data_IF_135611391231
#
_entry.id   IF_135611391231
#
_cell.length_a   1.000
_cell.length_b   1.000
_cell.length_c   1.000
_cell.angle_alpha   90.00
_cell.angle_beta   90.00
_cell.angle_gamma   90.00
#
_symmetry.space_group_name_H-M   'P 1'
#
loop_
_entity.id
_entity.type
_entity.pdbx_description
1 polymer ?
#
# COMPACT_ATOMS: atom_id res chain seq x y z
N UNK A 1 -22.90 -1.86 -30.92
CA UNK A 1 -22.88 -1.47 -29.83
C UNK A 1 -23.40 -2.39 -28.76
N UNK A 2 -22.25 -3.49 -28.03
CA UNK A 2 -22.37 -3.89 -27.02
C UNK A 2 -23.36 -3.90 -25.50
N UNK A 3 -24.00 -4.44 -25.78
CA UNK A 3 -25.18 -3.64 -24.26
C UNK A 3 -24.76 -4.14 -23.03
N UNK A 4 -24.11 -2.88 -22.24
CA UNK A 4 -23.56 -3.68 -20.97
C UNK A 4 -24.33 -3.99 -20.59
N UNK A 5 -24.19 -5.00 -19.57
CA UNK A 5 -24.91 -5.72 -19.06
C UNK A 5 -25.21 -5.67 -17.63
N UNK A 6 -25.89 -4.71 -17.41
CA UNK A 6 -25.97 -3.79 -15.71
C UNK A 6 -26.01 -4.79 -14.81
N UNK A 7 -27.12 -5.80 -14.43
CA UNK A 7 -27.35 -7.13 -13.64
C UNK A 7 -26.25 -8.35 -13.49
N UNK A 8 -24.98 -7.66 -14.46
CA UNK A 8 -23.84 -9.13 -14.42
C UNK A 8 -23.06 -8.08 -13.83
N UNK A 9 -23.20 -6.73 -13.75
CA UNK A 9 -22.21 -5.52 -13.11
C UNK A 9 -22.40 -5.37 -11.66
N UNK A 10 -23.86 -5.35 -11.33
CA UNK A 10 -23.91 -5.54 -10.13
C UNK A 10 -23.82 -6.28 -8.64
N UNK A 11 -23.06 -7.54 -8.98
CA UNK A 11 -22.35 -7.94 -7.82
C UNK A 11 -21.03 -7.60 -7.72
N UNK A 12 -20.56 -7.00 -8.90
CA UNK A 12 -18.77 -5.95 -9.14
C UNK A 12 -18.81 -4.67 -7.94
N UNK A 13 -19.92 -4.00 -8.25
CA UNK A 13 -20.37 -3.24 -7.88
C UNK A 13 -20.69 -3.29 -6.04
N UNK A 14 -21.33 -3.97 -5.69
CA UNK A 14 -21.74 -4.63 -4.33
C UNK A 14 -20.42 -5.13 -3.77
N UNK A 15 -19.35 -5.84 -4.46
CA UNK A 15 -18.21 -6.11 -3.67
C UNK A 15 -17.04 -5.09 -3.57
N UNK A 16 -17.14 -3.98 -4.47
CA UNK A 16 -16.11 -2.95 -3.73
C UNK A 16 -16.96 -1.87 -3.02
N UNK A 17 -18.32 -1.82 -2.85
CA UNK A 17 -18.63 -0.98 -2.26
C UNK A 17 -18.51 -1.98 -0.60
N UNK A 18 -18.30 -2.87 -0.40
CA UNK A 18 -18.51 -3.84 0.75
C UNK A 18 -16.99 -3.68 1.56
N UNK A 19 -16.12 -3.92 0.35
CA UNK A 19 -14.78 -3.98 0.53
C UNK A 19 -14.19 -2.25 1.09
N UNK A 20 -14.94 -1.53 0.42
CA UNK A 20 -14.73 -0.32 0.81
C UNK A 20 -15.16 -0.17 2.25
N UNK A 21 -16.37 -0.39 2.72
CA UNK A 21 -16.78 0.02 4.34
C UNK A 21 -16.53 -1.10 5.28
N UNK A 22 -15.62 -2.46 4.98
CA UNK A 22 -14.92 -3.19 5.64
C UNK A 22 -13.23 -2.47 5.83
N UNK A 23 -13.04 -2.10 5.12
CA UNK A 23 -11.76 -1.42 5.04
C UNK A 23 -12.14 -0.16 5.82
N UNK A 24 -12.66 0.73 5.90
CA UNK A 24 -12.81 1.48 6.72
C UNK A 24 -13.69 1.21 8.34
N UNK A 25 -14.29 0.17 8.37
CA UNK A 25 -14.65 -0.02 9.94
C UNK A 25 -13.65 -0.89 10.53
N UNK A 26 -12.56 -1.69 9.48
CA UNK A 26 -11.79 -2.22 10.07
C UNK A 26 -10.38 -1.28 10.64
N UNK A 27 -10.01 -0.28 9.92
CA UNK A 27 -9.14 0.94 9.88
C UNK A 27 -9.61 2.15 10.43
N UNK A 28 -10.44 1.83 11.45
CA UNK A 28 -11.12 3.10 11.82
C UNK A 28 -9.55 3.87 13.05
N UNK A 29 -9.19 2.84 13.65
CA UNK A 29 -8.08 3.39 14.73
C UNK A 29 -7.02 4.14 13.60
N UNK A 30 -6.78 3.57 12.12
CA UNK A 30 -5.71 4.59 11.57
C UNK A 30 -6.35 5.47 10.83
N UNK A 31 -7.49 5.81 10.83
CA UNK A 31 -8.60 6.75 10.89
C UNK A 31 -8.32 8.15 11.51
N UNK A 32 -8.42 7.34 13.27
CA UNK A 32 -8.19 8.15 14.23
C UNK A 32 -6.45 8.74 14.13
N UNK A 33 -5.66 8.56 13.42
CA UNK A 33 -4.33 9.17 13.08
C UNK A 33 -3.26 8.00 14.13
N UNK A 34 -4.14 7.35 15.05
CA UNK A 34 -3.16 5.87 15.39
C UNK A 34 -2.07 5.28 14.40
N UNK A 35 -0.76 6.02 14.27
CA UNK A 35 0.72 5.38 13.22
C UNK A 35 1.00 4.23 14.37
N UNK A 36 0.61 2.96 13.85
CA UNK A 36 1.45 1.47 14.22
C UNK A 36 3.04 2.36 13.71
N UNK A 37 4.02 2.23 14.98
CA UNK A 37 5.47 2.21 15.14
C UNK A 37 6.03 1.46 14.42
N UNK A 38 6.14 0.59 13.44
CA UNK A 38 6.38 -0.40 12.65
C UNK A 38 8.15 -0.67 12.99
N UNK A 39 8.67 -1.39 13.70
CA UNK A 39 10.28 -1.74 13.83
C UNK A 39 10.70 -1.53 12.79
N UNK A 40 10.67 -1.62 11.20
CA UNK A 40 11.56 -1.51 10.31
C UNK A 40 11.46 -0.19 9.90
N UNK A 41 10.28 0.35 10.13
CA UNK A 41 10.26 2.04 10.41
C UNK A 41 11.31 2.87 10.82
N UNK A 42 11.29 2.55 12.19
CA UNK A 42 11.88 3.08 12.73
C UNK A 42 13.41 2.71 12.99
N UNK A 43 13.99 1.33 12.57
CA UNK A 43 15.22 1.31 12.05
C UNK A 43 15.83 1.78 10.65
N UNK A 44 15.14 2.15 9.62
CA UNK A 44 15.03 2.86 8.30
C UNK A 44 15.44 3.86 8.86
N UNK A 45 14.47 5.35 9.63
CA UNK A 45 14.96 6.13 10.05
C UNK A 45 15.85 6.59 10.59
N UNK A 46 16.62 5.67 11.74
CA UNK A 46 18.32 5.30 12.28
C UNK A 46 19.28 5.25 11.23
N UNK A 47 18.49 4.32 10.32
CA UNK A 47 19.91 3.96 9.28
C UNK A 47 20.13 5.27 8.38
N UNK A 48 18.78 6.00 7.84
CA UNK A 48 18.82 7.37 6.63
C UNK A 48 19.37 8.51 7.27
N UNK A 49 19.35 8.83 9.08
CA UNK A 49 19.17 9.83 9.15
C UNK A 49 20.98 10.63 9.08
N UNK A 50 21.56 9.78 9.34
CA UNK A 50 23.16 10.03 8.48
C UNK A 50 22.92 10.63 7.37
N UNK A 51 22.11 10.06 6.59
CA UNK A 51 21.86 10.44 5.22
C UNK A 51 21.22 11.94 4.87
N UNK A 52 20.58 12.12 5.34
CA UNK A 52 19.70 13.04 5.68
C UNK A 52 20.45 14.66 6.23
N UNK A 53 21.18 14.57 7.23
CA UNK A 53 21.97 15.24 7.83
C UNK A 53 23.22 15.44 6.98
N UNK A 54 23.42 14.54 5.97
CA UNK A 54 24.28 15.03 5.27
C UNK A 54 23.87 15.88 3.78
N UNK A 55 22.71 15.61 3.25
CA UNK A 55 21.65 15.74 2.37
C UNK A 55 21.55 17.41 2.80
N UNK A 56 21.40 17.83 3.87
CA UNK A 56 21.33 19.11 4.70
C UNK A 56 22.55 20.34 4.67
N UNK A 57 23.83 19.51 4.86
CA UNK A 57 24.91 20.27 4.49
C UNK A 57 25.82 20.64 3.10
N UNK A 58 25.38 19.24 2.30
CA UNK A 58 26.16 19.63 1.15
C UNK A 58 24.87 19.55 -0.03
N UNK A 59 24.31 19.15 0.09
CA UNK A 59 22.93 19.67 -0.99
C UNK A 59 22.05 18.58 -1.71
N UNK A 60 23.19 17.13 -1.22
CA UNK A 60 22.73 15.77 -2.23
C UNK A 60 22.57 14.98 -1.10
N UNK A 61 22.51 13.66 -1.44
CA UNK A 61 22.59 12.11 -0.23
C UNK A 61 23.80 11.52 -0.75
N UNK A 62 24.58 10.97 0.02
CA UNK A 62 25.67 10.55 -0.12
C UNK A 62 25.62 8.95 -0.91
N UNK A 63 26.61 8.78 -1.43
CA UNK A 63 26.34 7.58 -2.11
C UNK A 63 26.70 5.95 -1.20
N UNK A 64 27.56 6.49 -0.51
CA UNK A 64 27.86 5.50 1.09
C UNK A 64 27.36 6.26 2.00
N UNK A 65 26.64 5.15 2.76
CA UNK A 65 26.15 5.94 4.52
C UNK A 65 27.38 5.10 5.45
N UNK A 66 28.29 5.83 6.36
CA UNK A 66 28.85 5.02 7.52
C UNK A 66 27.66 4.95 8.56
N UNK A 67 26.72 5.28 8.76
CA UNK A 67 25.90 4.63 9.60
C UNK A 67 25.02 3.10 9.71
N UNK A 68 25.52 2.82 8.86
CA UNK A 68 25.83 1.08 9.03
C UNK A 68 26.95 -0.06 9.51
N UNK A 69 26.49 -1.22 9.81
CA UNK A 69 28.04 -1.95 10.13
C UNK A 69 29.10 -2.08 8.72
N UNK A 70 30.13 -1.74 9.04
CA UNK A 70 31.31 -0.98 7.92
C UNK A 70 30.88 -0.56 7.05
N UNK A 71 29.30 0.47 6.57
CA UNK A 71 28.76 1.05 5.71
C UNK A 71 28.13 0.29 4.55
N UNK A 72 27.21 0.66 3.70
CA UNK A 72 26.48 0.27 2.86
C UNK A 72 26.17 0.96 1.41
N UNK A 73 26.52 1.28 0.52
CA UNK A 73 25.68 1.97 -0.23
C UNK A 73 24.03 2.76 -0.13
N UNK A 74 24.48 3.78 0.24
CA UNK A 74 22.86 4.47 0.50
C UNK A 74 21.70 4.73 -0.81
N UNK A 75 21.82 4.07 -1.49
CA UNK A 75 21.29 4.23 -2.57
C UNK A 75 20.07 3.62 -2.28
N UNK A 76 20.00 1.85 -1.85
CA UNK A 76 19.26 1.32 -0.70
C UNK A 76 18.16 1.53 0.18
N UNK A 77 18.99 2.32 0.58
CA UNK A 77 17.91 3.19 1.92
C UNK A 77 17.47 4.61 1.66
N UNK A 78 18.16 5.10 0.96
CA UNK A 78 17.37 6.53 0.94
C UNK A 78 16.87 6.41 -0.25
N UNK A 79 16.71 5.65 -1.42
CA UNK A 79 15.90 5.68 -2.50
C UNK A 79 16.25 6.85 -3.64
N UNK A 80 17.54 6.76 -3.90
CA UNK A 80 17.96 7.73 -4.65
C UNK A 80 17.23 8.18 -6.44
N UNK A 81 15.79 8.45 -6.57
CA UNK A 81 14.93 8.79 -7.62
C UNK A 81 15.43 9.89 -8.12
N UNK A 82 17.11 10.52 -8.97
CA UNK A 82 16.31 11.70 -9.74
C UNK A 82 15.12 11.78 -10.23
N UNK A 83 14.03 10.95 -10.60
CA UNK A 83 12.78 10.99 -11.52
C UNK A 83 11.61 12.07 -10.28
N UNK A 84 11.29 12.64 -10.74
CA UNK A 84 10.45 12.95 -10.30
C UNK A 84 8.82 12.66 -10.17
N UNK A 85 8.79 11.51 -11.29
CA UNK A 85 7.83 10.43 -10.91
C UNK A 85 7.80 9.45 -10.08
N UNK A 86 7.12 9.50 -8.70
CA UNK A 86 7.64 8.70 -8.11
C UNK A 86 6.57 7.96 -8.31
N UNK A 87 6.69 6.66 -8.05
CA UNK A 87 5.91 5.18 -7.91
C UNK A 87 4.98 5.32 -6.62
N UNK A 88 4.81 6.23 -5.98
CA UNK A 88 4.36 6.75 -4.86
C UNK A 88 3.08 7.19 -5.26
N UNK A 89 2.81 7.99 -6.25
CA UNK A 89 1.83 8.68 -7.09
C UNK A 89 1.00 7.64 -7.59
N UNK A 90 1.08 6.59 -8.08
CA UNK A 90 0.63 5.37 -8.89
C UNK A 90 -0.06 4.32 -7.66
N UNK A 91 0.77 4.29 -6.54
CA UNK A 91 0.06 3.89 -5.16
C UNK A 91 -0.90 4.47 -4.56
N UNK A 92 -0.90 5.99 -4.41
CA UNK A 92 -1.70 6.86 -3.81
C UNK A 92 -3.25 6.54 -4.80
N UNK A 93 -3.17 6.36 -6.33
CA UNK A 93 -4.13 6.47 -6.49
C UNK A 93 -4.66 4.85 -7.09
N UNK A 94 -4.19 4.26 -6.80
CA UNK A 94 -4.50 3.01 -6.32
C UNK A 94 -4.88 2.48 -5.15
N UNK A 95 -4.69 3.47 -4.32
CA UNK A 95 -5.42 3.33 -2.85
C UNK A 95 -6.16 4.25 -2.77
N UNK A 96 -6.86 4.64 -3.85
CA UNK A 96 -8.18 6.03 -3.64
C UNK A 96 -7.90 7.09 -2.45
N UNK A 97 -5.99 7.12 -2.45
CA UNK A 97 -6.02 8.62 -1.35
C UNK A 97 -6.24 8.08 -0.08
N UNK A 98 -6.88 6.29 0.13
CA UNK A 98 -7.13 6.31 1.75
C UNK A 98 -6.08 6.59 2.49
N UNK A 99 -5.64 6.35 4.05
CA UNK A 99 -4.60 6.47 4.50
C UNK A 99 -3.96 5.08 4.87
N UNK A 100 -2.68 5.05 4.84
CA UNK A 100 -1.90 3.82 4.85
C UNK A 100 -2.66 3.09 6.82
N UNK A 101 -3.01 2.12 6.92
CA UNK A 101 -2.78 0.60 6.16
C UNK A 101 -4.26 0.56 5.23
N UNK A 102 -5.16 1.15 5.10
CA UNK A 102 -6.61 0.86 4.60
C UNK A 102 -6.47 0.91 3.53
N UNK A 103 -5.81 1.81 2.65
CA UNK A 103 -5.04 1.66 0.82
C UNK A 103 -4.97 0.46 0.92
N UNK A 104 -3.78 -0.68 1.64
CA UNK A 104 -3.22 -1.52 1.26
C UNK A 104 -4.31 -2.41 1.63
N UNK A 105 -5.23 -2.82 2.50
CA UNK A 105 -6.11 -3.80 2.71
C UNK A 105 -7.00 -3.23 1.78
N UNK A 106 -7.51 -2.38 1.00
CA UNK A 106 -8.59 -2.28 0.26
C UNK A 106 -8.17 -2.55 -1.46
N UNK A 107 -6.73 -2.53 -1.68
CA UNK A 107 -6.11 -2.92 -2.78
C UNK A 107 -5.93 -4.43 -3.02
N UNK A 108 -5.63 -5.53 -1.66
CA UNK A 108 -5.58 -6.49 -1.01
C UNK A 108 -6.59 -6.95 -1.57
N UNK A 109 -7.55 -6.89 -0.99
CA UNK A 109 -9.03 -7.52 -1.37
C UNK A 109 -9.57 -7.06 -3.15
N UNK A 110 -8.90 -6.37 -3.49
CA UNK A 110 -9.54 -5.72 -5.06
C UNK A 110 -8.61 -6.81 -5.82
N UNK A 111 -7.32 -6.78 -5.67
CA UNK A 111 -6.29 -7.95 -6.27
C UNK A 111 -6.70 -9.27 -6.42
N UNK A 112 -6.98 -9.59 -5.18
CA UNK A 112 -7.64 -11.16 -4.74
C UNK A 112 -9.26 -11.65 -4.98
N UNK A 113 -10.05 -10.46 -5.31
CA UNK A 113 -10.75 -10.32 -6.26
C UNK A 113 -10.96 -10.37 -7.78
N UNK A 114 -10.51 -9.41 -7.87
CA UNK A 114 -9.70 -9.74 -9.74
C UNK A 114 -9.42 -11.13 -9.72
N UNK A 115 -8.42 -11.55 -9.32
CA UNK A 115 -7.89 -12.79 -9.71
C UNK A 115 -9.04 -13.93 -9.34
N UNK A 116 -10.19 -14.21 -8.06
CA UNK A 116 -11.47 -14.99 -8.40
C UNK A 116 -12.02 -14.88 -9.60
N UNK A 117 -12.16 -13.44 -10.33
CA UNK A 117 -12.64 -13.27 -11.42
C UNK A 117 -12.34 -13.89 -12.67
N UNK A 118 -10.47 -14.15 -12.87
CA UNK A 118 -10.28 -14.26 -13.76
C UNK A 118 -10.13 -16.06 -13.87
N UNK A 119 -10.16 -16.68 -13.20
CA UNK A 119 -10.83 -18.15 -12.44
C UNK A 119 -12.18 -18.65 -12.40
N UNK A 120 -13.19 -17.46 -12.88
CA UNK A 120 -13.99 -17.59 -13.02
C UNK A 120 -14.61 -18.38 -12.05
N UNK A 121 -14.34 -17.95 -10.48
CA UNK A 121 -15.15 -18.44 -9.71
C UNK A 121 -16.37 -17.41 -9.52
N UNK A 122 -17.56 -18.07 -8.35
CA UNK A 122 -18.71 -17.28 -8.11
C UNK A 122 -17.92 -15.98 -7.68
N UNK A 123 -19.34 -14.97 -8.18
CA UNK A 123 -18.77 -13.80 -7.40
C UNK A 123 -19.12 -13.78 -5.68
N UNK A 124 -19.87 -14.43 -5.23
CA UNK A 124 -20.11 -14.65 -3.92
C UNK A 124 -18.87 -14.92 -3.00
N UNK A 125 -18.63 -16.03 -3.20
CA UNK A 125 -17.80 -16.85 -2.87
C UNK A 125 -16.41 -16.35 -3.09
N UNK A 126 -16.13 -15.25 -3.91
CA UNK A 126 -14.91 -14.39 -4.41
C UNK A 126 -14.68 -13.21 -3.11
N UNK A 127 -16.07 -12.28 -3.10
CA UNK A 127 -16.26 -11.37 -2.27
C UNK A 127 -15.33 -12.00 -0.90
N UNK A 128 -16.00 -13.17 -0.10
CA UNK A 128 -15.88 -14.02 1.13
C UNK A 128 -14.02 -14.38 0.86
N UNK A 129 -13.82 -14.95 0.24
CA UNK A 129 -12.39 -14.99 -0.30
C UNK A 129 -11.46 -13.83 -0.16
N UNK A 130 -11.61 -13.10 -0.64
CA UNK A 130 -11.17 -11.39 -0.93
C UNK A 130 -11.34 -10.74 0.82
N UNK A 131 -12.13 -11.13 1.12
CA UNK A 131 -12.25 -10.43 3.09
C UNK A 131 -11.65 -11.48 3.84
N UNK A 132 -11.40 -12.81 4.15
CA UNK A 132 -10.38 -13.19 4.62
C UNK A 132 -8.99 -13.61 4.45
N UNK A 133 -8.49 -13.37 3.17
CA UNK A 133 -7.28 -13.25 2.46
C UNK A 133 -6.89 -11.60 3.25
N UNK A 134 -7.77 -10.57 3.11
CA UNK A 134 -7.00 -9.35 3.33
C UNK A 134 -7.05 -9.27 5.03
N UNK A 135 -8.08 -10.01 5.18
CA UNK A 135 -7.55 -9.61 7.01
C UNK A 135 -6.52 -10.65 7.97
N UNK A 136 -6.38 -11.52 6.99
CA UNK A 136 -4.96 -12.53 7.25
C UNK A 136 -3.97 -11.70 7.19
N UNK A 137 -3.23 -10.59 6.41
CA UNK A 137 -2.65 -9.84 5.44
C UNK A 137 -2.65 -8.71 7.34
N UNK A 138 -3.74 -8.36 7.75
CA UNK A 138 -3.68 -7.18 9.08
C UNK A 138 -3.48 -7.85 10.13
N UNK A 139 -2.84 -9.13 10.47
CA UNK A 139 -2.71 -9.86 12.07
C UNK A 139 -0.97 -10.19 11.38
#
# INVERSE_FOLDING_TARGET
MNRINWKALLPHAIAIGLFLVVALIYCKPALEGKVLQQHDVTQWKGMAQNSFQYKEKHGHFPLWTNGMFSGMPAYQITGISNNPISVGYIGNLLSLGLPKPAGVFFLACLCFYFLTQVLKINPYVGIVGALAYATTQLY
#
